data_IF_946655849456
#
_entry.id   IF_946655849456
#
_cell.length_a   1.000
_cell.length_b   1.000
_cell.length_c   1.000
_cell.angle_alpha   90.00
_cell.angle_beta   90.00
_cell.angle_gamma   90.00
#
_symmetry.space_group_name_H-M   'P 1'
#
loop_
_entity.id
_entity.type
_entity.pdbx_description
1 polymer ?
#
# COMPACT_ATOMS: atom_id res chain seq x y z
N UNK A 1 -39.71 -70.88 18.99
CA UNK A 1 -39.66 -69.18 17.84
C UNK A 1 -38.10 -68.56 18.17
N UNK A 2 -37.52 -69.27 19.00
CA UNK A 2 -36.08 -68.43 19.62
C UNK A 2 -34.74 -68.26 18.25
N UNK A 3 -34.58 -69.18 17.36
CA UNK A 3 -33.85 -69.29 16.13
C UNK A 3 -33.58 -68.67 15.14
N UNK A 4 -34.57 -68.34 14.77
CA UNK A 4 -34.90 -66.98 13.46
C UNK A 4 -33.75 -65.48 13.57
N UNK A 5 -34.38 -65.66 14.67
CA UNK A 5 -33.47 -63.87 15.43
C UNK A 5 -32.23 -64.00 15.33
N UNK A 6 -31.48 -64.86 15.79
CA UNK A 6 -30.06 -65.35 16.19
C UNK A 6 -29.33 -65.23 14.88
N UNK A 7 -29.83 -65.90 13.68
CA UNK A 7 -29.21 -65.83 12.37
C UNK A 7 -29.77 -63.85 11.81
N UNK A 8 -30.70 -63.20 12.05
CA UNK A 8 -30.82 -61.95 11.52
C UNK A 8 -29.76 -61.12 12.38
N UNK A 9 -29.44 -61.49 13.51
CA UNK A 9 -28.67 -60.17 14.30
C UNK A 9 -27.31 -59.74 13.67
N UNK A 10 -26.56 -61.00 13.38
CA UNK A 10 -25.10 -60.62 13.09
C UNK A 10 -25.57 -59.82 11.69
N UNK A 11 -26.43 -59.68 10.55
CA UNK A 11 -26.96 -58.90 9.51
C UNK A 11 -26.86 -57.92 9.22
N UNK A 12 -27.64 -57.39 10.52
CA UNK A 12 -28.47 -56.02 10.90
C UNK A 12 -27.17 -55.31 11.51
N UNK A 13 -25.72 -55.78 12.55
CA UNK A 13 -25.09 -55.37 12.92
C UNK A 13 -24.00 -55.11 11.95
N UNK A 14 -23.65 -55.74 10.66
CA UNK A 14 -23.11 -55.59 9.77
C UNK A 14 -23.63 -55.00 9.09
N UNK A 15 -24.87 -54.35 8.14
CA UNK A 15 -25.17 -53.31 7.92
C UNK A 15 -25.01 -51.93 8.30
N UNK A 16 -25.29 -51.83 9.68
CA UNK A 16 -24.89 -50.89 10.61
C UNK A 16 -23.70 -50.30 10.39
N UNK A 17 -22.39 -51.37 10.56
CA UNK A 17 -21.48 -50.88 10.42
C UNK A 17 -21.11 -50.36 9.16
N UNK A 18 -21.53 -51.49 7.91
CA UNK A 18 -21.16 -50.60 6.99
C UNK A 18 -21.80 -49.35 6.57
N UNK A 19 -22.88 -48.60 7.17
CA UNK A 19 -23.87 -47.75 6.89
C UNK A 19 -22.79 -46.42 7.87
N UNK A 20 -22.14 -46.83 9.16
CA UNK A 20 -21.25 -46.17 9.54
C UNK A 20 -20.22 -45.64 8.85
N UNK A 21 -19.31 -46.78 8.26
CA UNK A 21 -18.34 -46.49 7.39
C UNK A 21 -18.65 -45.90 6.27
N UNK A 22 -19.79 -45.79 5.28
CA UNK A 22 -19.88 -44.94 4.10
C UNK A 22 -20.01 -43.64 5.23
N UNK A 23 -21.39 -43.71 5.64
CA UNK A 23 -21.43 -41.83 6.28
C UNK A 23 -20.03 -41.29 6.59
N UNK A 24 -19.03 -41.61 7.47
CA UNK A 24 -17.69 -41.46 7.68
C UNK A 24 -16.80 -41.27 6.58
N UNK A 25 -16.52 -42.12 5.90
CA UNK A 25 -15.64 -41.97 4.41
C UNK A 25 -16.81 -40.65 3.57
N UNK A 26 -18.06 -40.77 3.84
CA UNK A 26 -18.68 -39.31 3.03
C UNK A 26 -18.78 -38.18 3.51
N UNK A 27 -18.58 -38.19 4.92
CA UNK A 27 -18.49 -36.68 5.91
C UNK A 27 -17.34 -36.48 5.52
N UNK A 28 -16.02 -37.45 5.32
CA UNK A 28 -14.47 -37.30 4.80
C UNK A 28 -14.14 -36.48 3.02
N UNK A 29 -15.23 -37.05 2.32
CA UNK A 29 -15.26 -36.41 1.12
C UNK A 29 -15.76 -35.28 0.76
N UNK A 30 -17.13 -34.97 1.83
CA UNK A 30 -18.01 -33.82 1.57
C UNK A 30 -17.64 -32.37 2.44
N UNK A 31 -16.48 -32.98 3.60
CA UNK A 31 -15.62 -31.98 4.15
C UNK A 31 -14.68 -31.93 2.77
N UNK A 32 -14.98 -31.16 1.91
CA UNK A 32 -14.48 -30.07 1.20
C UNK A 32 -13.22 -29.30 1.93
N UNK A 33 -11.68 -29.41 2.09
CA UNK A 33 -10.84 -28.87 2.17
C UNK A 33 -11.36 -27.72 2.48
N UNK A 34 -11.75 -27.28 3.39
CA UNK A 34 -11.84 -25.32 3.70
C UNK A 34 -10.91 -24.73 3.08
N UNK A 35 -11.27 -24.42 2.00
CA UNK A 35 -10.12 -23.13 1.17
C UNK A 35 -10.11 -22.08 1.61
N UNK A 36 -9.70 -21.05 2.17
CA UNK A 36 -9.40 -19.43 2.69
C UNK A 36 -9.01 -19.33 1.68
N UNK A 37 -9.86 -17.77 1.40
CA UNK A 37 -9.36 -16.70 0.22
C UNK A 37 -9.43 -15.68 1.10
N UNK A 38 -8.51 -14.80 1.29
CA UNK A 38 -7.65 -13.22 1.30
C UNK A 38 -7.99 -12.48 0.18
N UNK A 39 -8.46 -11.31 0.41
CA UNK A 39 -8.18 -10.28 -0.38
C UNK A 39 -7.68 -9.25 0.04
N UNK A 40 -6.41 -8.41 -0.16
CA UNK A 40 -5.92 -7.47 -0.20
C UNK A 40 -6.16 -6.21 -1.07
N UNK A 41 -5.49 -5.26 -0.54
CA UNK A 41 -6.29 -3.54 -1.67
C UNK A 41 -4.42 -3.26 -1.01
N UNK A 42 -3.59 -3.59 -2.14
CA UNK A 42 -2.55 -2.94 -2.21
C UNK A 42 -2.06 -1.16 -2.45
N UNK A 43 -1.41 -0.55 -1.73
CA UNK A 43 -1.63 0.59 -1.14
C UNK A 43 -0.07 1.16 -1.25
N UNK A 44 0.03 2.69 -1.34
CA UNK A 44 1.43 3.27 -0.62
C UNK A 44 0.91 3.86 0.96
N UNK A 45 2.22 3.24 1.70
CA UNK A 45 1.82 3.28 2.90
C UNK A 45 3.17 5.03 3.18
N UNK A 46 2.34 5.66 3.78
CA UNK A 46 3.62 6.69 3.61
C UNK A 46 2.93 6.71 5.75
N UNK A 47 4.57 6.90 6.59
CA UNK A 47 4.85 6.53 7.92
C UNK A 47 5.23 7.67 8.05
N UNK A 48 4.88 8.55 8.88
CA UNK A 48 5.99 9.78 9.64
C UNK A 48 6.66 8.65 10.81
N UNK A 49 8.42 8.91 11.24
CA UNK A 49 9.03 8.27 12.18
C UNK A 49 8.44 7.96 13.36
N UNK A 50 7.53 9.53 13.54
CA UNK A 50 7.19 9.59 15.05
C UNK A 50 5.78 8.64 15.46
N UNK A 51 5.45 8.01 14.09
CA UNK A 51 3.99 6.92 14.06
C UNK A 51 4.10 5.81 13.15
N UNK A 52 4.95 4.61 13.62
CA UNK A 52 5.00 3.61 12.70
C UNK A 52 3.84 2.64 13.00
N UNK A 53 2.47 3.23 12.94
CA UNK A 53 1.41 2.33 13.09
C UNK A 53 0.88 1.96 11.76
N UNK A 54 0.62 0.87 11.16
CA UNK A 54 0.17 0.37 10.02
C UNK A 54 -1.19 -0.27 10.35
N UNK A 55 -2.02 0.62 9.31
CA UNK A 55 -3.70 0.04 9.38
C UNK A 55 -3.83 -0.63 8.10
N UNK A 56 -4.01 -2.18 8.05
CA UNK A 56 -3.87 -3.06 6.80
C UNK A 56 -5.48 -3.77 6.56
N UNK A 57 -6.32 -3.33 5.37
CA UNK A 57 -7.17 -3.83 5.23
C UNK A 57 -7.35 -5.22 4.63
N UNK A 58 -7.78 -6.61 5.24
CA UNK A 58 -7.87 -7.50 4.78
C UNK A 58 -9.18 -8.02 4.95
N UNK A 59 -9.92 -8.64 3.85
CA UNK A 59 -10.99 -9.37 3.84
C UNK A 59 -10.83 -11.11 3.79
N UNK A 60 -11.51 -11.93 4.06
CA UNK A 60 -11.47 -13.38 4.41
C UNK A 60 -13.19 -13.67 4.06
N UNK A 61 -13.02 -14.60 3.25
CA UNK A 61 -14.61 -15.47 2.92
C UNK A 61 -14.91 -16.29 4.06
N UNK A 62 -14.44 -16.21 4.83
CA UNK A 62 -14.77 -16.62 6.76
C UNK A 62 -15.54 -15.77 7.57
N UNK A 63 -16.04 -15.75 8.26
CA UNK A 63 -16.75 -15.16 9.39
C UNK A 63 -16.04 -15.28 10.50
N UNK A 64 -15.33 -14.82 11.62
CA UNK A 64 -14.37 -15.34 13.21
C UNK A 64 -13.15 -15.73 11.79
N UNK A 65 -12.83 -15.34 11.07
CA UNK A 65 -11.28 -16.29 10.35
C UNK A 65 -10.43 -16.80 11.16
N UNK A 66 -9.96 -18.22 11.75
CA UNK A 66 -8.96 -18.35 12.34
C UNK A 66 -7.63 -17.94 12.01
N UNK A 67 -7.62 -17.75 10.74
CA UNK A 67 -6.11 -17.02 10.49
C UNK A 67 -5.72 -15.32 10.38
N UNK A 68 -7.43 -14.63 10.74
CA UNK A 68 -7.15 -13.58 11.01
C UNK A 68 -8.09 -13.40 12.33
N UNK A 69 -6.91 -14.55 13.21
CA UNK A 69 -7.11 -13.97 15.06
C UNK A 69 -6.03 -13.79 15.17
N UNK A 70 -5.33 -12.52 16.50
CA UNK A 70 -4.43 -12.44 16.69
C UNK A 70 -3.97 -13.51 17.52
N UNK A 71 -4.44 -14.37 18.45
CA UNK A 71 -3.78 -14.92 18.83
C UNK A 71 -3.65 -16.51 18.53
N UNK A 72 -3.77 -16.72 17.26
CA UNK A 72 -3.23 -17.54 16.49
C UNK A 72 -1.88 -17.50 15.86
N UNK A 73 -2.07 -16.00 15.43
CA UNK A 73 -0.58 -16.23 14.85
C UNK A 73 0.62 -15.29 15.86
N UNK A 74 1.80 -16.01 15.80
CA UNK A 74 2.91 -16.80 16.33
C UNK A 74 3.87 -15.43 15.89
N UNK A 75 4.09 -15.19 14.88
CA UNK A 75 5.16 -14.00 14.30
C UNK A 75 4.67 -13.57 13.06
N UNK A 76 4.86 -12.10 12.56
CA UNK A 76 4.54 -11.73 11.63
C UNK A 76 5.97 -10.43 11.03
N UNK A 77 6.00 -10.83 9.62
CA UNK A 77 6.99 -10.12 9.00
C UNK A 77 6.53 -9.40 8.02
N UNK A 78 7.34 -8.29 7.47
CA UNK A 78 6.96 -7.68 6.59
C UNK A 78 8.89 -7.52 5.78
N UNK A 79 8.19 -8.43 4.87
CA UNK A 79 9.13 -8.22 4.03
C UNK A 79 9.32 -7.40 2.34
N UNK A 80 10.57 -7.32 2.16
CA UNK A 80 10.77 -6.18 1.01
C UNK A 80 11.12 -7.63 -0.70
N UNK A 81 10.08 -8.03 -1.44
CA UNK A 81 10.40 -8.98 -2.14
C UNK A 81 10.72 -8.80 -3.20
N UNK A 82 11.44 -7.31 -3.39
CA UNK A 82 12.46 -7.11 -4.62
C UNK A 82 13.81 -7.36 -4.15
N UNK A 83 13.89 -6.91 -2.31
CA UNK A 83 15.76 -7.18 -1.96
C UNK A 83 15.75 -8.45 -1.10
N UNK A 84 14.53 -8.73 -0.78
CA UNK A 84 14.93 -10.39 -0.15
C UNK A 84 15.05 -9.86 1.50
N UNK A 85 14.57 -8.52 2.24
CA UNK A 85 15.15 -8.18 3.19
C UNK A 85 13.60 -8.45 4.10
N UNK A 86 14.07 -8.27 5.44
CA UNK A 86 12.36 -8.56 6.23
C UNK A 86 12.54 -8.20 7.37
N UNK A 87 11.50 -7.42 7.85
CA UNK A 87 11.37 -6.47 8.85
C UNK A 87 10.30 -7.44 10.04
N UNK A 88 10.80 -7.13 11.40
CA UNK A 88 10.05 -8.09 12.69
C UNK A 88 8.83 -7.31 12.88
N UNK A 89 7.51 -7.20 13.14
CA UNK A 89 6.49 -6.37 13.06
C UNK A 89 5.68 -6.73 14.01
N UNK A 90 4.78 -5.96 15.34
CA UNK A 90 4.29 -6.29 16.05
C UNK A 90 2.51 -6.27 15.59
N UNK A 91 2.01 -7.29 16.14
CA UNK A 91 0.26 -6.79 15.44
C UNK A 91 -0.41 -6.60 17.10
N UNK A 92 -0.72 -5.30 16.84
CA UNK A 92 -1.66 -4.67 18.21
C UNK A 92 -2.95 -5.03 18.47
N UNK A 93 -3.63 -5.22 17.11
CA UNK A 93 -5.08 -5.50 17.46
C UNK A 93 -5.21 -6.26 15.56
N UNK A 94 -6.20 -7.17 15.86
CA UNK A 94 -7.04 -7.32 14.94
C UNK A 94 -8.86 -7.05 15.06
N UNK A 95 -9.53 -6.42 13.99
CA UNK A 95 -10.91 -5.71 14.43
C UNK A 95 -11.68 -6.11 13.17
N UNK A 96 -12.75 -7.36 13.34
CA UNK A 96 -13.70 -7.43 12.60
C UNK A 96 -14.62 -6.26 12.26
N UNK A 97 -14.88 -5.89 11.05
CA UNK A 97 -15.52 -5.06 10.63
C UNK A 97 -17.11 -5.86 10.50
N UNK A 98 -18.18 -4.79 10.31
CA UNK A 98 -19.15 -5.50 10.07
C UNK A 98 -19.44 -5.66 8.20
N UNK A 99 -18.76 -4.51 7.76
CA UNK A 99 -19.23 -4.26 6.70
C UNK A 99 -18.05 -5.83 5.76
N UNK A 100 -19.20 -5.99 4.46
CA UNK A 100 -18.84 -7.36 3.32
C UNK A 100 -19.01 -6.62 2.25
N UNK A 101 -17.70 -7.55 1.36
CA UNK A 101 -17.87 -7.06 -0.18
C UNK A 101 -17.91 -8.48 -1.13
N UNK A 102 -18.76 -8.27 -1.63
CA UNK A 102 -19.21 -9.59 -3.23
C UNK A 102 -18.06 -9.49 -4.41
N UNK A 103 -17.63 -10.63 -4.15
CA UNK A 103 -16.43 -10.25 -4.96
C UNK A 103 -16.10 -11.87 -6.05
N UNK A 104 -16.15 -12.09 -7.43
CA UNK A 104 -16.30 -13.42 -7.77
C UNK A 104 -17.48 -14.12 -7.22
N UNK A 105 -18.82 -13.49 -7.27
CA UNK A 105 -20.02 -14.67 -6.63
C UNK A 105 -19.24 -14.72 -4.82
N UNK A 106 -18.54 -14.72 -3.99
CA UNK A 106 -18.38 -14.91 -3.07
C UNK A 106 -18.31 -14.13 -1.95
N UNK A 107 -18.83 -13.83 -0.86
CA UNK A 107 -18.87 -12.68 0.32
C UNK A 107 -18.08 -13.13 0.61
N UNK A 108 -17.14 -11.82 1.12
CA UNK A 108 -15.71 -11.80 2.12
C UNK A 108 -16.03 -10.88 3.40
N UNK A 109 -15.50 -10.74 4.56
CA UNK A 109 -15.81 -10.18 5.50
C UNK A 109 -14.45 -9.77 5.70
N UNK A 110 -14.51 -7.73 6.18
CA UNK A 110 -13.70 -7.19 6.25
C UNK A 110 -12.75 -7.33 7.81
N UNK A 111 -11.62 -7.19 7.75
CA UNK A 111 -10.81 -7.34 9.17
C UNK A 111 -9.35 -6.07 8.81
N UNK A 112 -9.32 -5.21 9.99
CA UNK A 112 -8.71 -4.39 10.24
C UNK A 112 -7.46 -4.96 11.19
N UNK A 113 -6.07 -4.81 10.44
CA UNK A 113 -4.95 -5.39 11.16
C UNK A 113 -4.53 -3.97 11.26
N UNK A 114 -3.83 -3.63 12.75
CA UNK A 114 -3.28 -2.64 13.09
C UNK A 114 -1.92 -3.55 13.35
N UNK A 115 -0.88 -2.67 13.00
CA UNK A 115 0.47 -3.17 13.09
C UNK A 115 1.37 -2.23 13.36
N UNK A 116 2.25 -2.62 14.28
CA UNK A 116 3.75 -1.28 14.91
C UNK A 116 4.90 -2.21 13.88
N UNK A 117 5.38 -0.72 13.68
CA UNK A 117 6.65 -1.44 13.06
C UNK A 117 8.30 -0.99 14.03
N UNK A 118 8.57 -2.07 14.72
CA UNK A 118 9.23 -1.49 15.87
C UNK A 118 10.31 -0.92 15.59
N UNK A 119 11.15 -0.12 14.91
CA UNK A 119 12.10 0.11 14.40
C UNK A 119 12.16 1.88 14.84
N UNK A 120 13.59 2.42 15.49
CA UNK A 120 13.87 3.68 15.84
C UNK A 120 15.26 4.05 14.94
N UNK A 121 14.85 5.30 14.86
CA UNK A 121 16.22 6.30 14.68
C UNK A 121 16.58 6.11 12.99
N UNK A 122 15.29 5.37 12.25
CA UNK A 122 15.37 5.44 10.93
C UNK A 122 15.44 6.78 9.97
N UNK A 123 16.16 7.44 9.30
CA UNK A 123 15.99 8.70 8.52
C UNK A 123 15.02 8.39 7.25
N UNK A 124 14.83 7.25 6.63
CA UNK A 124 13.93 6.81 5.47
C UNK A 124 14.27 5.74 5.45
N UNK A 125 13.11 5.00 5.10
CA UNK A 125 13.09 3.59 4.79
C UNK A 125 12.20 3.48 3.67
N UNK A 126 12.43 2.69 2.40
CA UNK A 126 11.41 2.48 1.69
C UNK A 126 11.21 1.20 0.80
N UNK A 127 10.39 0.35 1.00
CA UNK A 127 10.03 -1.18 0.90
C UNK A 127 9.14 -0.83 -0.72
N UNK A 128 9.75 -1.04 -1.93
CA UNK A 128 8.67 -1.13 -2.67
C UNK A 128 7.48 -2.23 -3.35
N UNK A 129 7.98 -3.09 -2.88
CA UNK A 129 6.43 -4.14 -2.72
C UNK A 129 6.77 -4.85 -1.22
N UNK A 130 6.00 -4.93 -0.67
CA UNK A 130 5.79 -4.88 0.80
C UNK A 130 4.54 -6.15 1.11
N UNK A 131 5.59 -7.29 1.94
CA UNK A 131 4.35 -8.41 1.62
C UNK A 131 4.49 -8.73 2.79
N UNK A 132 3.21 -8.52 3.92
CA UNK A 132 2.74 -8.86 5.04
C UNK A 132 2.83 -10.35 5.07
N UNK A 133 4.02 -11.36 5.86
CA UNK A 133 3.93 -12.73 5.89
C UNK A 133 3.44 -12.95 7.92
N UNK A 134 2.62 -13.78 7.74
CA UNK A 134 1.59 -13.83 9.12
C UNK A 134 1.99 -15.41 8.99
N UNK A 135 2.88 -16.06 10.37
CA UNK A 135 3.41 -17.03 10.77
C UNK A 135 2.57 -17.93 11.95
N UNK A 136 1.96 -18.83 11.93
CA UNK A 136 1.38 -19.69 12.86
C UNK A 136 2.01 -20.84 13.17
N UNK A 137 1.62 -21.39 14.58
CA UNK A 137 2.14 -22.34 15.39
C UNK A 137 2.30 -23.83 14.54
N UNK A 138 1.34 -23.63 13.87
CA UNK A 138 1.28 -25.38 12.65
C UNK A 138 2.48 -25.23 12.01
N UNK A 139 3.21 -24.29 11.71
CA UNK A 139 4.02 -24.29 10.80
C UNK A 139 3.70 -23.52 9.38
N UNK A 140 1.99 -22.92 9.25
CA UNK A 140 1.90 -22.54 8.16
C UNK A 140 2.18 -20.98 8.18
N UNK A 141 2.06 -20.66 6.72
CA UNK A 141 2.35 -19.26 6.62
C UNK A 141 1.38 -18.83 5.08
N UNK A 142 0.60 -17.23 5.33
CA UNK A 142 0.21 -16.68 4.72
C UNK A 142 0.54 -15.23 4.47
N UNK A 143 1.01 -15.13 3.19
CA UNK A 143 2.05 -13.98 2.25
C UNK A 143 0.44 -13.13 1.76
N UNK A 144 0.31 -11.80 2.23
CA UNK A 144 -0.74 -10.53 2.07
C UNK A 144 0.52 -9.51 1.26
N UNK A 145 -0.08 -9.68 -0.23
CA UNK A 145 0.58 -7.92 -0.88
C UNK A 145 0.13 -6.89 0.02
N UNK A 146 0.64 -6.35 0.39
CA UNK A 146 0.12 -4.87 0.98
C UNK A 146 0.75 -3.69 -0.07
N UNK A 147 1.34 -3.91 -0.88
CA UNK A 147 1.62 -2.69 -1.93
C UNK A 147 2.92 -1.93 -0.92
N UNK A 148 2.94 -0.74 -0.87
CA UNK A 148 4.81 -0.41 -0.89
C UNK A 148 4.72 0.86 0.55
N UNK A 149 5.81 0.61 1.89
CA UNK A 149 6.10 1.21 2.59
C UNK A 149 6.89 1.97 2.58
N UNK A 150 6.77 3.69 2.49
CA UNK A 150 7.65 4.72 3.13
C UNK A 150 7.77 5.35 4.51
N UNK A 151 8.56 5.19 5.09
CA UNK A 151 9.09 5.82 6.49
C UNK A 151 9.77 6.94 6.21
N UNK A 152 9.11 8.18 6.96
CA UNK A 152 10.45 9.19 6.67
C UNK A 152 10.65 9.97 7.95
N UNK A 153 11.17 10.58 8.31
CA UNK A 153 11.82 11.88 9.18
C UNK A 153 10.61 12.89 8.87
N UNK A 154 10.11 13.89 9.95
CA UNK A 154 9.35 14.67 9.75
C UNK A 154 9.91 15.88 10.05
N UNK A 155 10.20 16.88 8.85
CA UNK A 155 10.75 18.35 9.28
C UNK A 155 9.97 19.32 10.35
N UNK A 156 10.65 20.01 10.56
CA UNK A 156 9.98 21.00 11.85
C UNK A 156 10.13 22.39 11.01
N UNK A 157 10.74 22.67 9.99
CA UNK A 157 10.86 23.70 9.23
C UNK A 157 9.17 24.47 8.41
N UNK A 158 8.88 25.88 8.57
CA UNK A 158 7.92 25.98 7.93
C UNK A 158 8.12 27.42 7.17
N UNK A 159 9.31 27.59 6.55
CA UNK A 159 9.64 29.21 6.28
C UNK A 159 9.15 29.26 4.76
N UNK A 160 8.59 28.06 4.01
CA UNK A 160 7.88 28.52 2.40
C UNK A 160 6.64 28.13 3.10
N UNK A 161 5.56 28.75 2.52
CA UNK A 161 4.35 28.92 2.51
C UNK A 161 3.51 27.85 1.00
N UNK A 162 2.89 27.17 0.98
CA UNK A 162 2.96 25.68 -0.05
C UNK A 162 1.25 26.02 -0.05
N UNK A 163 0.36 26.24 -1.03
CA UNK A 163 -0.94 26.42 -2.00
C UNK A 163 -1.22 26.01 -3.27
N UNK A 164 -2.65 25.40 -3.20
CA UNK A 164 -2.60 25.27 -5.08
C UNK A 164 -2.39 24.00 -5.48
N UNK A 165 -1.63 22.83 -3.77
CA UNK A 165 -1.18 21.51 -5.03
C UNK A 165 -1.82 21.23 -5.81
N UNK A 166 -1.81 20.33 -6.97
CA UNK A 166 -2.90 19.72 -8.29
C UNK A 166 -1.54 19.02 -9.14
N UNK A 167 -2.42 17.74 -8.94
CA UNK A 167 -1.53 17.09 -9.66
C UNK A 167 -2.33 17.09 -10.89
N UNK A 168 -1.06 16.98 -12.02
CA UNK A 168 -1.31 16.57 -13.58
C UNK A 168 -0.60 15.34 -13.99
N UNK A 169 -2.20 14.70 -14.48
CA UNK A 169 -2.46 13.22 -14.62
C UNK A 169 -2.47 12.94 -16.39
N UNK A 170 -1.36 11.79 -16.76
CA UNK A 170 -1.15 11.83 -18.34
C UNK A 170 -1.93 10.48 -17.94
N UNK A 171 -2.63 9.74 -19.49
CA UNK A 171 -2.65 8.40 -19.49
C UNK A 171 -1.43 7.80 -20.27
N UNK A 172 -1.35 6.69 -19.75
CA UNK A 172 0.29 6.32 -20.49
C UNK A 172 0.10 5.06 -20.49
N UNK A 173 0.41 3.80 -21.29
CA UNK A 173 -0.09 2.28 -21.17
C UNK A 173 -1.00 1.68 -20.73
N UNK A 174 -2.75 3.22 -20.78
CA UNK A 174 -3.29 2.75 -19.86
C UNK A 174 -3.65 3.12 -18.79
N UNK A 175 -2.57 3.29 -18.30
CA UNK A 175 -2.37 3.50 -16.81
C UNK A 175 -2.42 5.28 -16.61
N UNK A 176 -3.20 5.54 -15.28
CA UNK A 176 -3.56 7.41 -14.94
C UNK A 176 -1.64 7.39 -14.13
N UNK A 177 -0.85 7.80 -14.56
CA UNK A 177 0.49 8.53 -14.32
C UNK A 177 0.24 9.85 -13.71
N UNK A 178 0.66 10.11 -12.26
CA UNK A 178 1.25 11.65 -11.89
C UNK A 178 2.25 11.92 -12.68
N UNK A 179 2.01 12.99 -13.80
CA UNK A 179 3.55 13.25 -14.85
C UNK A 179 4.06 14.84 -14.05
N UNK A 180 3.39 15.30 -13.56
CA UNK A 180 3.39 16.50 -12.65
C UNK A 180 2.44 16.81 -11.52
N UNK A 181 3.38 18.36 -10.59
CA UNK A 181 2.53 18.86 -9.82
C UNK A 181 2.49 20.46 -10.38
N UNK A 182 1.59 21.35 -10.17
CA UNK A 182 1.79 22.59 -10.40
C UNK A 182 1.22 22.83 -8.65
N UNK A 183 1.98 23.84 -7.92
CA UNK A 183 2.19 24.12 -6.45
C UNK A 183 2.64 25.64 -6.77
N UNK A 184 2.07 26.76 -5.44
CA UNK A 184 2.43 27.71 -5.43
C UNK A 184 2.93 27.70 -3.96
N UNK A 185 3.95 28.64 -4.23
CA UNK A 185 5.51 28.65 -3.51
C UNK A 185 5.58 30.50 -2.98
N UNK A 186 5.10 30.47 -1.79
CA UNK A 186 5.89 31.42 -1.23
C UNK A 186 6.56 31.57 0.25
N UNK A 187 7.17 32.92 0.55
CA UNK A 187 7.94 32.94 1.85
C UNK A 187 7.73 34.31 2.53
N UNK A 188 7.91 34.72 3.81
CA UNK A 188 7.88 35.97 4.41
C UNK A 188 9.30 35.93 4.73
N UNK A 189 10.48 35.43 4.00
CA UNK A 189 11.83 35.55 4.18
C UNK A 189 12.29 35.25 2.70
N UNK A 190 13.51 35.93 1.89
CA UNK A 190 14.36 35.53 0.84
C UNK A 190 15.01 33.99 1.30
N UNK A 191 14.73 33.49 0.01
CA UNK A 191 15.48 31.84 0.31
C UNK A 191 15.62 31.58 -0.94
N UNK A 192 16.18 30.98 -1.26
CA UNK A 192 16.73 29.67 -2.04
C UNK A 192 16.43 27.86 -2.02
N UNK A 193 15.49 27.34 -2.44
CA UNK A 193 15.11 25.95 -3.07
C UNK A 193 16.24 25.77 -3.76
N UNK A 194 16.87 24.61 -3.46
CA UNK A 194 18.40 24.35 -3.68
C UNK A 194 17.53 22.66 -4.33
N UNK A 195 16.34 21.59 -3.97
CA UNK A 195 15.97 20.70 -4.53
C UNK A 195 14.34 20.69 -4.29
N UNK A 196 13.65 19.94 -4.82
CA UNK A 196 12.15 19.20 -4.63
C UNK A 196 12.45 17.39 -4.90
N UNK A 197 12.52 17.01 -3.67
CA UNK A 197 12.77 15.38 -3.30
C UNK A 197 11.02 14.99 -3.48
N UNK A 198 10.78 13.68 -4.32
CA UNK A 198 9.75 13.18 -3.81
C UNK A 198 10.24 11.94 -2.62
N UNK A 199 9.27 11.62 -1.39
CA UNK A 199 9.31 10.84 -0.42
C UNK A 199 9.42 9.22 -1.33
N UNK A 200 8.48 9.44 -2.37
CA UNK A 200 8.77 7.70 -3.02
C UNK A 200 10.21 8.00 -4.12
N UNK A 201 11.16 7.42 -3.67
CA UNK A 201 12.29 7.68 -4.62
C UNK A 201 12.18 6.45 -6.16
N UNK A 202 11.66 5.88 -6.06
CA UNK A 202 11.03 5.97 -8.11
C UNK A 202 11.06 7.01 -8.54
N UNK A 203 10.24 8.38 -7.88
CA UNK A 203 9.95 9.15 -8.29
C UNK A 203 10.79 10.46 -8.49
N UNK A 204 11.38 11.03 -9.45
CA UNK A 204 12.25 11.97 -9.38
C UNK A 204 11.68 13.18 -9.95
N UNK A 205 11.99 14.47 -9.27
CA UNK A 205 11.85 15.80 -10.06
C UNK A 205 12.61 15.85 -11.42
N UNK A 206 11.85 16.38 -12.24
CA UNK A 206 12.79 17.03 -13.60
C UNK A 206 12.95 18.23 -13.80
N UNK A 207 13.81 18.36 -12.35
CA UNK A 207 14.26 20.10 -12.41
C UNK A 207 14.82 21.04 -13.19
N UNK A 208 15.22 20.57 -14.37
CA UNK A 208 15.35 21.49 -15.76
C UNK A 208 14.09 22.29 -16.24
N UNK A 209 12.75 21.03 -16.19
CA UNK A 209 11.87 21.79 -16.55
C UNK A 209 10.85 22.41 -16.04
N UNK A 210 11.31 22.78 -14.96
CA UNK A 210 10.83 23.22 -13.79
C UNK A 210 10.24 25.06 -14.58
N UNK A 211 8.67 24.93 -14.54
CA UNK A 211 8.38 26.28 -15.20
C UNK A 211 7.59 26.64 -14.27
N UNK A 212 7.87 28.29 -13.83
CA UNK A 212 6.93 29.06 -13.76
C UNK A 212 5.69 29.45 -15.10
N UNK A 213 4.44 29.02 -13.68
CA UNK A 213 3.51 29.06 -14.31
C UNK A 213 2.70 30.46 -14.27
N UNK A 214 1.78 30.83 -15.44
CA UNK A 214 1.14 32.60 -15.31
C UNK A 214 0.25 32.06 -14.42
N UNK A 215 -0.74 31.34 -14.48
CA UNK A 215 -2.05 30.90 -13.94
C UNK A 215 -1.65 29.29 -13.16
N UNK A 216 -2.68 29.60 -12.30
CA UNK A 216 -2.81 28.40 -10.96
C UNK A 216 -4.08 27.39 -11.55
N UNK A 217 -4.96 27.54 -12.91
CA UNK A 217 -6.32 26.96 -13.08
C UNK A 217 -5.74 26.19 -14.52
N UNK A 218 -5.37 25.23 -14.13
CA UNK A 218 -5.04 24.44 -15.51
C UNK A 218 -6.17 22.82 -14.96
N UNK A 219 -6.36 22.31 -16.59
CA UNK A 219 -7.20 20.81 -16.27
C UNK A 219 -5.95 19.83 -15.36
N UNK A 220 -6.34 18.84 -14.66
CA UNK A 220 -5.85 17.50 -14.15
C UNK A 220 -5.40 16.72 -14.88
N UNK A 221 -6.24 17.12 -16.32
CA UNK A 221 -5.78 15.81 -17.35
C UNK A 221 -4.82 16.71 -18.56
N UNK A 222 -4.77 17.52 -18.27
CA UNK A 222 -3.80 18.19 -19.53
C UNK A 222 -2.55 17.71 -19.50
N UNK A 223 -2.27 17.63 -21.13
CA UNK A 223 -1.12 16.96 -21.44
C UNK A 223 -0.05 17.31 -20.97
N UNK A 224 1.35 17.16 -20.25
CA UNK A 224 2.73 17.53 -20.48
C UNK A 224 3.23 18.58 -20.89
N UNK A 225 3.04 17.72 -22.09
CA UNK A 225 3.88 18.14 -23.44
C UNK A 225 3.32 19.29 -24.40
N UNK A 226 2.31 19.79 -23.72
CA UNK A 226 1.37 21.02 -23.78
C UNK A 226 1.75 22.19 -22.89
N UNK A 227 2.40 21.77 -21.63
CA UNK A 227 2.94 22.80 -20.71
C UNK A 227 4.66 23.14 -20.64
N UNK A 228 5.28 21.93 -21.59
CA UNK A 228 6.57 22.15 -21.43
C UNK A 228 7.09 21.84 -23.10
N UNK A 229 6.53 22.26 -24.12
CA UNK A 229 7.10 22.66 -25.28
C UNK A 229 7.51 21.12 -26.49
N UNK A 230 6.85 20.45 -25.45
CA UNK A 230 7.00 18.77 -26.11
C UNK A 230 8.63 18.22 -25.35
N UNK A 231 9.29 18.98 -24.34
CA UNK A 231 10.73 18.32 -23.70
C UNK A 231 10.21 17.28 -23.07
N UNK A 232 9.07 17.38 -22.52
CA UNK A 232 8.54 15.81 -21.32
C UNK A 232 8.28 14.78 -21.72
N UNK A 233 9.59 13.69 -20.85
CA UNK A 233 9.82 12.17 -20.96
C UNK A 233 9.43 11.66 -19.90
N UNK A 234 7.89 11.08 -19.21
CA UNK A 234 8.24 10.43 -18.15
C UNK A 234 8.50 9.59 -17.99
N UNK A 235 9.43 8.36 -18.51
CA UNK A 235 10.58 7.61 -18.48
C UNK A 235 11.75 8.64 -18.60
N UNK A 236 12.21 9.44 -18.05
CA UNK A 236 13.10 10.45 -17.61
C UNK A 236 13.40 10.51 -16.63
N UNK A 237 14.92 10.85 -15.49
CA UNK A 237 15.27 10.67 -14.49
C UNK A 237 16.54 11.94 -14.41
N UNK A 238 15.95 12.71 -15.28
CA UNK A 238 17.07 13.92 -15.33
C UNK A 238 17.59 14.78 -13.14
N UNK A 239 18.92 14.71 -13.61
CA UNK A 239 19.31 15.10 -12.26
C UNK A 239 19.30 16.50 -12.19
N UNK A 240 19.20 17.26 -12.87
CA UNK A 240 19.74 18.95 -13.02
C UNK A 240 18.68 19.25 -12.09
N UNK A 241 18.85 20.29 -11.00
CA UNK A 241 17.58 21.20 -10.48
C UNK A 241 18.26 22.54 -10.76
N UNK A 242 17.61 23.07 -11.17
CA UNK A 242 18.38 24.96 -11.26
C UNK A 242 17.51 25.08 -9.98
N UNK A 243 18.59 26.16 -9.46
CA UNK A 243 17.67 26.68 -7.83
C UNK A 243 16.36 27.54 -7.92
N UNK A 244 15.54 27.42 -7.32
CA UNK A 244 14.59 28.37 -7.59
C UNK A 244 14.65 29.34 -6.38
N UNK A 245 14.87 31.04 -6.59
CA UNK A 245 14.94 31.92 -5.49
C UNK A 245 13.05 32.55 -5.45
N UNK A 246 12.99 32.15 -4.50
CA UNK A 246 12.06 32.65 -3.78
C UNK A 246 12.07 34.34 -3.09
N UNK A 247 11.58 35.44 -3.36
CA UNK A 247 11.50 36.47 -2.97
C UNK A 247 10.62 36.57 -1.61
N UNK A 248 11.11 37.40 -0.71
CA UNK A 248 10.33 37.57 0.25
C UNK A 248 8.71 38.14 -0.07
N UNK A 249 8.10 37.79 0.36
CA UNK A 249 6.38 37.97 0.04
C UNK A 249 5.77 37.77 -0.99
N UNK A 250 6.69 37.13 -2.25
CA UNK A 250 5.92 37.06 -3.48
C UNK A 250 5.50 35.25 -3.96
N UNK A 251 4.78 35.37 -4.33
CA UNK A 251 3.63 33.96 -4.52
C UNK A 251 3.85 33.90 -6.36
N UNK A 252 4.95 33.01 -6.11
CA UNK A 252 4.91 32.43 -7.38
C UNK A 252 4.29 30.96 -8.04
N UNK A 253 3.74 30.69 -8.87
CA UNK A 253 2.98 29.43 -9.16
C UNK A 253 4.18 28.70 -9.99
N UNK A 254 4.44 27.31 -9.92
CA UNK A 254 5.64 26.38 -10.62
C UNK A 254 5.04 25.29 -10.74
N UNK A 255 5.25 24.55 -12.21
CA UNK A 255 5.04 23.52 -12.13
C UNK A 255 6.36 22.56 -11.98
N UNK A 256 6.12 21.90 -11.42
CA UNK A 256 7.63 20.66 -11.31
C UNK A 256 6.60 19.10 -11.35
N UNK A 257 7.74 19.09 -13.13
CA UNK A 257 7.81 17.97 -13.92
C UNK A 257 8.02 16.70 -13.01
N UNK A 258 7.62 15.64 -13.03
CA UNK A 258 7.40 14.18 -12.70
C UNK A 258 8.45 13.12 -13.34
N UNK A 259 9.30 12.43 -13.05
CA UNK A 259 9.97 11.73 -13.94
C UNK A 259 9.62 10.18 -13.63
N UNK A 260 10.09 8.75 -13.69
CA UNK A 260 9.72 7.74 -13.90
C UNK A 260 11.11 6.95 -13.92
N UNK A 261 11.35 6.09 -12.70
CA UNK A 261 12.35 4.89 -13.89
C UNK A 261 11.69 3.70 -14.01
N UNK A 262 10.64 3.63 -13.91
CA UNK A 262 9.44 2.37 -14.21
C UNK A 262 8.07 3.05 -14.28
N UNK A 263 6.84 3.12 -15.16
CA UNK A 263 6.01 3.18 -15.28
C UNK A 263 4.91 2.56 -13.68
N UNK A 264 4.18 2.90 -13.08
CA UNK A 264 3.32 2.69 -12.31
C UNK A 264 2.51 3.88 -11.72
N UNK A 265 1.02 3.60 -11.07
CA UNK A 265 0.43 4.31 -11.04
C UNK A 265 0.41 4.98 -9.31
N UNK A 266 0.54 6.18 -9.06
CA UNK A 266 0.57 6.91 -7.65
C UNK A 266 -0.19 7.64 -7.90
N UNK A 267 -1.36 8.23 -7.01
CA UNK A 267 -2.08 9.09 -6.69
C UNK A 267 -1.92 9.79 -4.99
N UNK A 268 -0.96 9.17 -4.34
CA UNK A 268 -0.46 9.75 -3.27
C UNK A 268 0.83 10.25 -3.23
N UNK A 269 1.58 11.50 -2.84
CA UNK A 269 2.80 11.70 -3.07
C UNK A 269 2.88 13.29 -2.02
N UNK A 270 4.07 12.79 -1.34
CA UNK A 270 4.90 13.48 -0.33
C UNK A 270 6.15 14.07 -0.99
N UNK A 271 6.57 15.50 -0.70
CA UNK A 271 8.18 15.64 -1.11
C UNK A 271 8.63 16.66 0.08
N UNK A 272 10.27 16.21 0.28
CA UNK A 272 11.41 17.27 1.02
C UNK A 272 11.51 18.00 -0.07
N UNK A 273 11.64 18.98 0.48
CA UNK A 273 12.18 20.85 -0.07
C UNK A 273 13.60 21.01 0.58
N UNK A 274 14.55 21.29 0.22
CA UNK A 274 15.83 21.53 0.55
C UNK A 274 15.65 22.29 0.13
N UNK A 275 16.21 23.51 1.10
CA UNK A 275 16.28 25.13 0.44
C UNK A 275 17.46 25.73 1.83
N UNK A 276 17.84 27.14 1.54
CA UNK A 276 18.61 27.49 2.09
C UNK A 276 18.53 29.14 2.48
N UNK A 277 18.69 29.61 3.72
CA UNK A 277 19.01 31.00 4.30
C UNK A 277 19.75 31.27 4.49
N UNK A 278 20.92 32.57 3.79
CA UNK A 278 21.34 33.15 4.17
C UNK A 278 22.66 32.10 4.33
N UNK A 279 22.59 30.97 3.63
CA UNK A 279 23.99 29.91 3.21
C UNK A 279 23.80 28.69 4.01
N UNK A 280 22.54 28.90 5.08
CA UNK A 280 22.11 27.63 5.85
C UNK A 280 21.10 26.79 5.53
N UNK A 281 21.62 25.40 5.28
CA UNK A 281 20.56 24.67 4.89
C UNK A 281 19.39 23.98 5.88
N UNK A 282 17.94 23.99 5.27
CA UNK A 282 16.94 23.74 6.19
C UNK A 282 16.46 22.71 4.78
N UNK A 283 15.66 22.08 5.63
CA UNK A 283 14.32 21.26 5.12
C UNK A 283 13.30 21.28 5.56
N UNK A 284 11.88 21.25 4.66
CA UNK A 284 10.52 21.17 5.00
C UNK A 284 9.78 20.16 3.81
N UNK A 285 9.36 19.77 4.78
CA UNK A 285 8.11 18.77 4.15
C UNK A 285 6.67 18.95 4.08
N UNK A 286 6.57 18.40 2.52
CA UNK A 286 4.95 18.54 1.92
C UNK A 286 4.70 17.24 2.48
N UNK A 287 3.60 16.99 3.03
CA UNK A 287 2.96 16.04 3.66
C UNK A 287 1.74 15.34 2.35
N UNK A 288 2.29 13.64 2.82
CA UNK A 288 1.65 13.08 1.31
C UNK A 288 0.18 13.28 1.04
N UNK A 289 0.15 13.82 0.07
CA UNK A 289 -1.52 14.29 -0.60
C UNK A 289 -1.84 13.22 -1.40
N UNK A 290 -3.03 13.44 -1.46
CA UNK A 290 -3.91 13.04 -2.70
C UNK A 290 -4.21 13.93 -4.06
N UNK A 291 -3.09 13.41 -5.39
CA UNK A 291 -3.22 14.29 -6.03
C UNK A 291 -4.48 14.01 -6.85
N UNK A 292 -4.98 12.86 -7.31
CA UNK A 292 -6.26 12.47 -7.98
C UNK A 292 -6.80 11.58 -7.41
N UNK A 293 -8.15 11.48 -7.92
CA UNK A 293 -9.05 10.34 -7.40
C UNK A 293 -9.26 9.04 -8.60
N UNK A 294 -8.99 7.83 -8.07
CA UNK A 294 -9.27 6.82 -8.82
C UNK A 294 -10.62 6.41 -8.29
N UNK A 295 -11.31 5.60 -9.22
CA UNK A 295 -12.53 4.81 -9.41
C UNK A 295 -11.75 3.06 -9.32
N UNK A 296 -10.62 3.07 -9.68
CA UNK A 296 -10.33 1.29 -10.31
C UNK A 296 -9.32 1.04 -8.49
N UNK A 297 -10.08 -0.05 -8.40
CA UNK A 297 -9.69 -0.54 -6.79
C UNK A 297 -8.82 -2.20 -7.76
N UNK A 298 -7.68 -2.20 -7.19
CA UNK A 298 -6.72 -3.50 -7.59
C UNK A 298 -7.03 -4.36 -6.29
N UNK A 299 -7.85 -5.14 -6.09
CA UNK A 299 -7.67 -6.70 -5.19
C UNK A 299 -6.69 -7.42 -5.72
N UNK A 300 -5.99 -8.08 -4.78
CA UNK A 300 -5.32 -9.04 -4.87
C UNK A 300 -6.25 -10.46 -4.32
N UNK A 301 -5.76 -11.55 -4.80
CA UNK A 301 -6.64 -12.60 -4.28
C UNK A 301 -5.98 -13.60 -3.70
N UNK A 302 -5.39 -13.88 -2.94
CA UNK A 302 -4.88 -14.85 -2.13
C UNK A 302 -6.04 -16.22 -2.08
N UNK A 303 -5.53 -17.59 -2.48
CA UNK A 303 -5.70 -18.40 -1.85
C UNK A 303 -5.36 -19.02 -1.02
N UNK A 304 -5.72 -19.68 -0.35
CA UNK A 304 -4.65 -20.72 0.79
C UNK A 304 -5.61 -21.95 0.99
N UNK A 305 -4.84 -23.04 0.85
CA UNK A 305 -5.47 -24.75 1.42
C UNK A 305 -4.29 -24.92 2.94
N UNK A 306 -5.35 -25.01 3.80
CA UNK A 306 -4.39 -25.56 4.87
C UNK A 306 -3.54 -27.39 4.56
N UNK A 307 -2.47 -27.28 5.23
CA UNK A 307 -2.13 -28.39 5.68
C UNK A 307 -2.39 -29.40 6.72
N UNK A 308 -3.26 -30.53 6.10
CA UNK A 308 -3.81 -31.38 7.16
C UNK A 308 -3.10 -32.25 7.51
N UNK A 309 -1.66 -32.29 7.09
CA UNK A 309 -0.90 -33.38 7.36
C UNK A 309 -0.14 -33.05 8.67
N UNK A 310 -0.92 -33.29 9.79
CA UNK A 310 -0.35 -33.51 11.23
C UNK A 310 -1.37 -34.25 12.28
#
# INVERSE_FOLDING_TARGET
MKKKYIKIFPIIITSLVIIVVISLLVITIIRKKDVFYFITQPKHYYLPNSNLTLDIEVYSNHQKDYYLNKDTIEKLHIKDNIKNDFYLVKINQIITKENTIKYNNKYFYKYLLKIEIPIKNLDFLQINQAILELYYLSTEQIKLDIGSIIIYNECKNHHIHISHLKGIVNQIDNLNILSGIGLTLSSDIDLKINNILPLDRRIKVQGSLIKKLKEDNYDNFINMNDLLDNEYKVLEVNSSFPPILLKKNTKNHYLIPLGYEKLFSTHILGFIIDYSIDGISYQQLINPFKFYATSSVNYQVIQYEPNLNH
#
